data_IF_314075119689
#
_entry.id   IF_314075119689
#
_cell.length_a   1.000
_cell.length_b   1.000
_cell.length_c   1.000
_cell.angle_alpha   90.00
_cell.angle_beta   90.00
_cell.angle_gamma   90.00
#
_symmetry.space_group_name_H-M   'P 1'
#
loop_
_entity.id
_entity.type
_entity.pdbx_description
1 polymer ?
#
# COMPACT_ATOMS: atom_id res chain seq x y z
N UNK A 1 -3.44 3.84 34.57
CA UNK A 1 -3.61 2.70 34.14
C UNK A 1 -2.57 1.80 34.12
N UNK A 2 -3.23 0.26 34.41
CA UNK A 2 -2.10 -0.58 35.36
C UNK A 2 -0.98 -0.78 34.75
N UNK A 3 0.56 -0.62 34.80
CA UNK A 3 1.50 -1.36 34.41
C UNK A 3 1.23 -2.76 33.92
N UNK A 4 0.71 -3.86 34.27
CA UNK A 4 1.09 -4.68 34.10
C UNK A 4 0.11 -5.17 32.80
N UNK A 5 -0.99 -4.48 32.62
CA UNK A 5 -2.03 -4.65 31.46
C UNK A 5 -1.88 -4.09 30.04
N UNK A 6 -0.21 -3.00 30.57
CA UNK A 6 0.46 -2.60 29.12
C UNK A 6 1.18 -3.46 28.79
N UNK A 7 1.88 -3.94 29.46
CA UNK A 7 3.15 -5.07 28.98
C UNK A 7 2.16 -6.30 28.14
N UNK A 8 1.38 -6.66 28.92
CA UNK A 8 0.28 -8.06 28.37
C UNK A 8 -0.39 -7.77 26.62
N UNK A 9 -0.64 -6.20 26.60
CA UNK A 9 -0.97 -5.86 25.06
C UNK A 9 -0.04 -5.78 23.84
N UNK A 10 1.42 -5.28 24.81
CA UNK A 10 2.55 -4.93 23.84
C UNK A 10 2.79 -6.27 23.27
N UNK A 11 3.22 -7.32 24.59
CA UNK A 11 3.55 -8.50 24.05
C UNK A 11 2.34 -9.32 23.12
N UNK A 12 1.23 -9.02 23.68
CA UNK A 12 0.06 -9.86 22.39
C UNK A 12 0.19 -9.14 20.75
N UNK A 13 0.65 -8.00 20.85
CA UNK A 13 0.62 -6.97 19.69
C UNK A 13 1.50 -7.52 18.97
N UNK A 14 3.02 -7.41 19.62
CA UNK A 14 4.20 -7.64 19.10
C UNK A 14 3.98 -9.64 18.59
N UNK A 15 3.48 -10.13 19.28
CA UNK A 15 3.11 -11.95 18.85
C UNK A 15 2.09 -11.66 17.72
N UNK A 16 0.64 -11.04 17.61
CA UNK A 16 0.31 -11.18 16.45
C UNK A 16 1.03 -10.52 15.08
N UNK A 17 1.55 -9.47 15.26
CA UNK A 17 2.30 -9.10 14.26
C UNK A 17 3.56 -9.68 13.87
N UNK A 18 4.29 -11.12 14.97
CA UNK A 18 4.93 -11.95 14.56
C UNK A 18 3.74 -12.99 13.60
N UNK A 19 3.02 -13.29 14.03
CA UNK A 19 1.68 -14.39 13.55
C UNK A 19 1.86 -13.60 11.56
N UNK A 20 1.61 -12.58 12.17
CA UNK A 20 1.28 -11.83 10.60
C UNK A 20 2.21 -11.66 9.84
N UNK A 21 3.71 -11.50 10.45
CA UNK A 21 5.30 -11.29 9.60
C UNK A 21 5.43 -12.68 9.14
N UNK A 22 4.98 -14.04 10.00
CA UNK A 22 5.37 -15.38 9.80
C UNK A 22 4.39 -15.75 9.00
N UNK A 23 2.60 -15.33 8.95
CA UNK A 23 2.64 -15.54 7.35
C UNK A 23 2.43 -15.09 5.96
N UNK A 24 2.81 -13.47 6.23
CA UNK A 24 3.26 -12.89 5.07
C UNK A 24 4.54 -14.16 4.43
N UNK A 25 5.72 -14.08 5.58
CA UNK A 25 7.09 -14.83 5.46
C UNK A 25 6.72 -16.40 4.59
N UNK A 26 5.48 -16.71 5.13
CA UNK A 26 5.02 -18.37 4.65
C UNK A 26 4.04 -18.67 3.06
N UNK A 27 4.94 -17.87 2.42
CA UNK A 27 4.25 -18.03 0.53
C UNK A 27 3.58 -18.95 -0.05
N UNK A 28 3.32 -19.58 1.11
CA UNK A 28 2.89 -21.63 0.52
C UNK A 28 1.51 -21.57 0.79
N UNK A 29 0.98 -20.55 1.03
CA UNK A 29 -0.72 -20.52 1.69
C UNK A 29 -1.42 -19.88 -0.06
N UNK A 30 -2.96 -20.08 0.07
CA UNK A 30 -3.62 -19.73 -1.46
C UNK A 30 -3.89 -18.29 -1.12
N UNK A 31 -3.57 -17.61 -2.44
CA UNK A 31 -4.06 -16.01 -2.12
C UNK A 31 -5.16 -15.85 -2.12
N UNK A 32 -6.03 -16.13 -2.04
CA UNK A 32 -7.37 -15.68 -1.24
C UNK A 32 -7.83 -16.05 0.00
N UNK A 33 -7.07 -17.22 0.74
CA UNK A 33 -6.89 -17.27 1.75
C UNK A 33 -6.37 -16.55 3.04
N UNK A 34 -4.25 -15.89 2.30
CA UNK A 34 -4.19 -15.12 2.61
C UNK A 34 -4.31 -13.35 2.71
N UNK A 35 -5.20 -13.41 1.64
CA UNK A 35 -6.10 -11.92 1.14
C UNK A 35 -6.83 -12.09 2.66
N UNK A 36 -7.98 -13.12 3.12
CA UNK A 36 -8.52 -13.04 4.62
C UNK A 36 -7.91 -12.43 5.65
N UNK A 37 -6.87 -13.13 5.94
CA UNK A 37 -5.35 -13.25 6.88
C UNK A 37 -5.16 -12.01 7.13
N UNK A 38 -5.05 -11.18 6.01
CA UNK A 38 -4.07 -9.94 5.79
C UNK A 38 -5.25 -8.87 5.99
N UNK A 39 -6.92 -9.21 5.89
CA UNK A 39 -7.59 -7.81 6.14
C UNK A 39 -7.64 -8.16 7.60
N UNK A 40 -7.87 -9.50 8.67
CA UNK A 40 -7.74 -9.51 9.85
C UNK A 40 -6.66 -9.08 10.79
N UNK A 41 -5.42 -9.18 9.90
CA UNK A 41 -4.13 -8.24 10.43
C UNK A 41 -4.19 -6.98 10.24
N UNK A 42 -4.69 -6.44 9.35
CA UNK A 42 -4.48 -4.75 9.01
C UNK A 42 -5.84 -4.19 10.19
N UNK A 43 -7.30 -5.13 9.83
CA UNK A 43 -7.88 -4.17 10.90
C UNK A 43 -7.38 -4.45 12.22
N UNK A 44 -6.39 -5.75 13.29
CA UNK A 44 -5.59 -5.47 14.24
C UNK A 44 -4.73 -4.61 14.42
N UNK A 45 -4.04 -4.02 13.36
CA UNK A 45 -2.90 -3.06 13.69
C UNK A 45 -3.21 -1.64 13.13
N UNK A 46 -4.53 -1.80 12.85
CA UNK A 46 -4.96 -0.06 12.89
C UNK A 46 -5.69 0.22 14.49
N UNK A 47 -6.37 -0.62 15.12
CA UNK A 47 -7.36 -0.69 16.65
C UNK A 47 -5.37 -0.63 17.60
N UNK A 48 -4.66 -1.39 17.05
CA UNK A 48 -3.76 -1.48 17.88
C UNK A 48 -3.02 0.04 18.29
N UNK A 49 -3.04 0.44 16.80
CA UNK A 49 -2.08 1.71 16.53
C UNK A 49 -2.87 2.66 17.10
N UNK A 50 -4.31 2.64 16.93
CA UNK A 50 -5.35 3.82 17.35
C UNK A 50 -5.06 4.04 19.04
N UNK A 51 -4.71 2.70 19.84
CA UNK A 51 -4.32 2.46 21.24
C UNK A 51 -2.89 3.00 22.05
N UNK A 52 -1.92 2.86 20.82
CA UNK A 52 -0.33 3.34 21.19
C UNK A 52 -0.59 5.32 20.92
N UNK A 53 -1.45 5.76 20.01
CA UNK A 53 -1.46 6.86 19.70
C UNK A 53 -2.60 7.23 20.74
N UNK A 54 -3.17 6.71 21.43
CA UNK A 54 -4.24 7.52 22.56
C UNK A 54 -4.01 8.45 23.65
N UNK A 55 -2.64 8.18 23.85
CA UNK A 55 -1.92 8.48 24.94
C UNK A 55 -1.21 9.62 24.20
N UNK A 56 -1.72 10.31 22.94
CA UNK A 56 -0.96 11.45 22.68
C UNK A 56 -2.01 12.50 22.68
N UNK A 57 -1.77 13.67 23.47
CA UNK A 57 -2.66 15.03 23.92
C UNK A 57 -3.39 15.43 21.96
N UNK A 58 -2.24 15.67 21.37
CA UNK A 58 -2.29 16.29 20.05
C UNK A 58 -3.53 14.87 19.50
N UNK A 59 -3.06 14.13 19.58
CA UNK A 59 -3.87 12.59 18.41
C UNK A 59 -5.43 12.74 19.19
N UNK A 60 -5.14 12.31 20.40
CA UNK A 60 -6.62 12.39 21.09
C UNK A 60 -7.41 13.22 20.79
N UNK A 61 -7.18 14.67 21.13
CA UNK A 61 -7.97 15.58 21.11
C UNK A 61 -8.54 16.23 19.78
N UNK A 62 -7.85 15.42 18.24
CA UNK A 62 -8.87 15.24 16.82
C UNK A 62 -9.90 14.97 16.81
N UNK A 63 -10.72 15.31 15.85
CA UNK A 63 -12.33 14.47 15.60
C UNK A 63 -11.76 13.03 15.16
N UNK A 64 -12.61 12.15 15.46
CA UNK A 64 -12.43 10.68 15.13
C UNK A 64 -12.30 10.29 13.47
N UNK A 65 -12.47 11.12 12.91
CA UNK A 65 -12.19 11.09 11.31
C UNK A 65 -10.89 11.23 10.84
N UNK A 66 -10.31 12.19 11.80
CA UNK A 66 -9.15 12.95 11.49
C UNK A 66 -8.09 11.86 12.32
N UNK A 67 -8.80 11.26 13.37
CA UNK A 67 -7.60 9.88 14.05
C UNK A 67 -7.50 8.80 12.86
N UNK A 68 -8.85 8.53 12.33
CA UNK A 68 -9.17 7.33 11.53
C UNK A 68 -7.98 7.85 10.21
N UNK A 69 -7.64 8.92 10.13
CA UNK A 69 -7.12 9.09 8.88
C UNK A 69 -5.60 8.68 9.28
N UNK A 70 -4.99 9.55 10.46
CA UNK A 70 -4.15 9.09 11.02
C UNK A 70 -3.37 7.72 10.99
N UNK A 71 -4.62 6.52 11.92
CA UNK A 71 -4.19 5.63 12.13
C UNK A 71 -4.02 4.77 10.56
N UNK A 72 -5.09 5.13 9.85
CA UNK A 72 -5.29 4.38 8.34
C UNK A 72 -3.65 4.70 7.77
N UNK A 73 -3.17 5.72 7.62
CA UNK A 73 -1.96 6.38 6.89
C UNK A 73 -0.39 5.77 7.43
N UNK A 74 -0.27 5.51 9.19
CA UNK A 74 0.88 4.96 9.80
C UNK A 74 1.05 3.25 9.06
N UNK A 75 -0.58 2.89 9.35
CA UNK A 75 -0.40 1.41 9.45
C UNK A 75 -0.20 1.25 7.71
N UNK A 76 -0.48 2.41 6.88
CA UNK A 76 -0.13 2.10 5.45
C UNK A 76 0.95 2.00 5.14
N UNK A 77 1.94 3.01 5.78
CA UNK A 77 3.08 3.10 6.00
C UNK A 77 4.10 1.98 6.44
N UNK A 78 3.67 1.08 6.76
CA UNK A 78 4.02 0.02 7.71
C UNK A 78 4.06 -1.01 6.79
N UNK A 79 3.18 -1.38 6.51
CA UNK A 79 2.80 -2.21 5.55
C UNK A 79 3.07 -2.02 4.09
N UNK A 80 3.44 -1.09 3.54
CA UNK A 80 3.53 -0.48 1.75
C UNK A 80 5.57 -0.59 2.53
N UNK A 81 5.96 -0.37 3.13
CA UNK A 81 7.14 -0.43 3.96
C UNK A 81 7.68 -1.99 3.27
N UNK A 82 7.36 -2.70 4.22
CA UNK A 82 7.55 -4.69 4.30
C UNK A 82 7.36 -5.05 2.62
N UNK A 83 6.29 -4.29 1.77
CA UNK A 83 5.97 -4.80 0.48
C UNK A 83 7.19 -4.38 0.03
N UNK A 84 7.47 -2.84 0.22
CA UNK A 84 8.10 -2.35 -0.67
C UNK A 84 9.73 -3.24 -1.16
N UNK A 85 10.10 -3.37 0.74
CA UNK A 85 11.24 -4.34 0.75
C UNK A 85 10.98 -6.13 -0.20
N UNK A 86 10.01 -6.70 0.28
CA UNK A 86 9.74 -7.79 -0.36
C UNK A 86 9.36 -7.70 -1.81
N UNK A 87 8.58 -6.67 -2.60
CA UNK A 87 8.43 -6.49 -4.03
C UNK A 87 9.68 -5.76 -5.09
N UNK A 88 11.37 -5.74 -4.50
CA UNK A 88 12.25 -5.56 -4.30
C UNK A 88 12.70 -6.73 -5.36
N UNK A 89 12.34 -7.88 -4.33
CA UNK A 89 12.98 -9.13 -4.70
C UNK A 89 12.61 -9.95 -6.05
N UNK A 90 10.89 -9.50 -6.28
CA UNK A 90 10.54 -9.01 -7.53
C UNK A 90 11.24 -9.23 -8.88
N UNK A 91 12.42 -8.13 -8.86
CA UNK A 91 12.65 -7.49 -10.48
C UNK A 91 13.15 -8.61 -10.88
N UNK A 92 14.14 -9.44 -10.44
CA UNK A 92 14.96 -10.87 -11.72
C UNK A 92 14.08 -11.16 -12.34
N UNK A 93 12.91 -11.68 -11.85
CA UNK A 93 12.05 -12.44 -12.39
C UNK A 93 10.91 -11.57 -12.96
N UNK A 94 10.10 -10.61 -12.80
CA UNK A 94 9.22 -9.62 -13.78
C UNK A 94 10.09 -9.73 -14.59
N UNK A 95 11.39 -9.84 -15.15
CA UNK A 95 12.12 -9.97 -16.42
C UNK A 95 12.14 -10.93 -16.62
N UNK A 96 12.03 -12.05 -16.46
CA UNK A 96 12.28 -13.70 -16.96
C UNK A 96 10.99 -14.03 -17.66
N UNK A 97 11.09 -14.76 -18.69
CA UNK A 97 10.58 -15.34 -19.53
C UNK A 97 9.15 -15.47 -19.13
N UNK A 98 9.72 -16.74 -18.14
CA UNK A 98 8.77 -17.70 -17.26
C UNK A 98 8.91 -17.51 -15.95
N UNK A 99 8.12 -17.98 -15.05
CA UNK A 99 7.95 -17.74 -13.79
C UNK A 99 8.15 -19.09 -12.85
N UNK A 100 8.32 -19.94 -11.94
CA UNK A 100 8.31 -21.12 -11.21
C UNK A 100 7.04 -20.74 -11.01
N UNK A 101 6.11 -22.19 -10.26
CA UNK A 101 5.28 -21.80 -9.27
C UNK A 101 5.14 -21.22 -8.06
N UNK A 102 6.31 -21.73 -7.32
CA UNK A 102 6.99 -20.97 -6.55
C UNK A 102 7.30 -19.23 -6.45
N UNK A 103 7.20 -18.33 -7.30
CA UNK A 103 7.34 -17.07 -8.09
C UNK A 103 5.81 -16.55 -7.95
N UNK A 104 5.00 -17.40 -8.94
CA UNK A 104 3.77 -17.50 -8.91
C UNK A 104 2.83 -17.17 -7.51
N UNK A 105 3.36 -17.98 -7.24
CA UNK A 105 2.19 -17.92 -5.31
C UNK A 105 2.68 -16.73 -5.05
N UNK A 106 4.14 -16.28 -4.82
CA UNK A 106 4.87 -15.35 -4.15
C UNK A 106 4.33 -13.86 -4.39
N UNK A 107 4.01 -13.73 -6.17
CA UNK A 107 3.64 -12.24 -6.35
C UNK A 107 2.37 -12.10 -6.24
N UNK A 108 1.31 -13.25 -6.42
CA UNK A 108 -0.24 -12.95 -5.94
C UNK A 108 -0.07 -13.23 -4.38
N UNK A 109 0.15 -13.55 -3.52
CA UNK A 109 0.29 -13.23 -2.17
C UNK A 109 1.05 -11.89 -1.90
N UNK A 110 1.95 -10.80 -2.35
CA UNK A 110 1.84 -9.70 -2.19
C UNK A 110 1.12 -8.81 -3.10
N UNK A 111 0.67 -8.87 -3.99
CA UNK A 111 -1.02 -8.69 -4.25
C UNK A 111 -2.36 -8.28 -3.64
N UNK A 112 -1.99 -9.61 -2.74
CA UNK A 112 -3.18 -9.86 -1.80
C UNK A 112 -2.74 -9.43 -0.75
N UNK A 113 -1.75 -8.95 -0.19
CA UNK A 113 -1.61 -8.15 0.83
C UNK A 113 -1.60 -6.76 0.56
N UNK A 114 -1.09 -6.44 -0.48
CA UNK A 114 -1.31 -4.80 -0.99
C UNK A 114 -3.15 -4.52 -0.97
N UNK A 115 -3.79 -5.66 -1.72
CA UNK A 115 -5.33 -4.94 -1.99
C UNK A 115 -5.92 -5.55 -0.24
N UNK A 116 -5.25 -6.16 0.18
CA UNK A 116 -6.04 -6.29 1.92
C UNK A 116 -5.77 -4.62 2.33
N UNK A 117 -4.81 -4.91 2.22
CA UNK A 117 -4.73 -3.32 2.89
C UNK A 117 -5.67 -1.80 2.33
N UNK A 118 -5.41 -2.05 1.26
CA UNK A 118 -6.57 -0.74 0.32
C UNK A 118 -8.05 -1.08 1.04
N UNK A 119 -8.31 -2.72 0.55
CA UNK A 119 -9.66 -2.58 1.15
C UNK A 119 -9.93 -2.45 2.37
N UNK A 120 -9.45 -3.26 3.47
CA UNK A 120 -9.65 -2.51 4.58
C UNK A 120 -9.72 -0.97 5.06
N UNK A 121 -8.92 -0.42 4.23
CA UNK A 121 -8.76 1.35 4.65
C UNK A 121 -10.23 1.86 4.15
N UNK A 122 -11.12 0.91 2.92
CA UNK A 122 -12.11 1.70 2.73
C UNK A 122 -12.91 1.70 3.68
N UNK A 123 -13.23 0.85 5.34
CA UNK A 123 -13.91 0.27 5.65
C UNK A 123 -13.64 1.22 7.16
N UNK A 124 -12.38 1.54 7.53
CA UNK A 124 -12.23 1.95 8.73
C UNK A 124 -11.66 3.22 8.14
N UNK A 125 -11.25 4.14 7.64
CA UNK A 125 -10.84 5.68 7.10
C UNK A 125 -12.14 6.52 6.67
N UNK A 126 -12.81 7.35 7.99
CA UNK A 126 -13.88 7.62 7.27
C UNK A 126 -13.55 9.49 6.44
N UNK A 127 -12.34 9.90 6.40
CA UNK A 127 -11.91 10.80 5.61
C UNK A 127 -11.30 10.49 4.40
N UNK A 128 -11.64 9.46 3.91
CA UNK A 128 -11.04 9.05 2.74
C UNK A 128 -11.63 9.87 1.40
N UNK A 129 -10.80 10.42 0.88
CA UNK A 129 -11.52 11.14 -0.59
C UNK A 129 -12.14 9.98 -1.79
N UNK A 130 -13.00 10.98 -2.58
CA UNK A 130 -13.78 10.05 -3.11
C UNK A 130 -12.60 9.30 -4.30
N UNK A 131 -11.71 10.28 -4.83
CA UNK A 131 -10.52 9.61 -6.13
C UNK A 131 -9.96 8.40 -5.26
N UNK A 132 -9.52 8.93 -3.55
CA UNK A 132 -8.86 7.42 -3.34
C UNK A 132 -9.51 6.42 -3.32
N UNK A 133 -10.77 6.33 -2.82
CA UNK A 133 -11.91 5.26 -2.70
C UNK A 133 -11.72 4.73 -3.87
N UNK A 134 -11.97 4.88 -5.28
CA UNK A 134 -11.96 4.89 -6.49
C UNK A 134 -10.75 3.73 -6.79
N UNK A 135 -9.55 4.69 -6.50
CA UNK A 135 -8.39 3.68 -6.76
C UNK A 135 -8.44 2.33 -5.69
N UNK A 136 -8.66 2.59 -4.39
CA UNK A 136 -8.72 1.26 -3.77
C UNK A 136 -9.60 -0.06 -4.39
N UNK A 137 -10.85 0.87 -4.91
CA UNK A 137 -11.59 -0.39 -6.11
C UNK A 137 -11.07 -1.08 -6.90
N UNK A 138 -10.33 -0.27 -7.52
CA UNK A 138 -9.06 -0.63 -8.76
C UNK A 138 -7.91 -1.31 -8.30
N UNK A 139 -7.46 -1.67 -7.24
CA UNK A 139 -6.70 -2.14 -6.45
C UNK A 139 -7.48 -3.88 -6.61
N UNK A 140 -8.69 -3.37 -5.71
CA UNK A 140 -8.82 -4.71 -5.20
C UNK A 140 -9.08 -5.50 -6.57
N UNK A 141 -10.24 -4.76 -7.36
CA UNK A 141 -10.30 -5.54 -8.94
C UNK A 141 -9.16 -5.75 -9.74
N UNK A 142 -8.29 -5.33 -9.59
CA UNK A 142 -6.42 -5.98 -9.61
C UNK A 142 -6.08 -6.98 -8.80
N UNK A 143 -6.40 -7.22 -7.83
CA UNK A 143 -6.45 -8.36 -6.86
C UNK A 143 -7.07 -9.54 -7.42
N UNK A 144 -8.21 -9.64 -7.57
CA UNK A 144 -9.15 -10.54 -8.72
C UNK A 144 -8.55 -10.93 -9.90
N UNK A 145 -7.98 -10.10 -10.77
CA UNK A 145 -7.20 -10.54 -11.82
C UNK A 145 -5.94 -11.58 -11.81
N UNK A 146 -5.10 -10.90 -10.70
CA UNK A 146 -3.85 -11.73 -10.15
C UNK A 146 -4.15 -12.93 -9.65
N UNK A 147 -5.15 -12.94 -9.17
CA UNK A 147 -5.54 -14.23 -8.54
C UNK A 147 -5.76 -15.40 -9.59
N UNK A 148 -6.86 -15.03 -10.45
CA UNK A 148 -6.94 -16.18 -11.67
C UNK A 148 -6.16 -16.23 -12.93
N UNK A 149 -5.25 -15.06 -12.67
CA UNK A 149 -3.92 -15.39 -13.70
C UNK A 149 -2.75 -16.43 -13.64
N UNK A 150 -2.37 -17.20 -14.59
CA UNK A 150 -1.82 -18.68 -14.75
C UNK A 150 -0.05 -17.79 -14.58
N UNK A 151 0.42 -16.80 -15.18
CA UNK A 151 1.29 -15.81 -15.34
C UNK A 151 2.16 -16.87 -16.92
N UNK A 152 1.55 -17.79 -17.45
CA UNK A 152 2.17 -18.27 -18.10
C UNK A 152 2.57 -17.32 -19.88
N UNK A 153 1.93 -16.50 -19.66
CA UNK A 153 2.17 -15.48 -21.00
C UNK A 153 2.06 -14.05 -20.16
N UNK A 154 2.97 -13.24 -20.76
CA UNK A 154 3.07 -11.66 -20.95
C UNK A 154 1.59 -11.03 -20.85
N UNK A 155 1.32 -10.84 -19.67
CA UNK A 155 0.09 -11.01 -18.89
C UNK A 155 -0.02 -9.54 -18.34
N UNK A 156 -1.44 -8.84 -18.19
CA UNK A 156 -1.48 -7.57 -17.69
C UNK A 156 -1.07 -7.42 -16.48
N UNK A 157 -1.37 -8.95 -15.77
CA UNK A 157 -1.12 -9.01 -14.24
C UNK A 157 0.25 -8.61 -13.82
N UNK A 158 1.58 -9.09 -14.60
CA UNK A 158 3.39 -8.20 -14.65
C UNK A 158 3.00 -6.96 -14.52
N UNK A 159 1.97 -6.44 -15.27
CA UNK A 159 2.11 -4.79 -15.11
C UNK A 159 1.77 -4.39 -13.88
N UNK A 160 0.23 -4.87 -13.66
CA UNK A 160 -0.44 -4.70 -12.06
C UNK A 160 0.60 -4.60 -10.90
N UNK A 161 1.55 -5.92 -11.34
CA UNK A 161 2.56 -6.24 -9.84
C UNK A 161 3.97 -5.52 -10.05
N UNK A 162 4.11 -4.99 -10.92
CA UNK A 162 5.38 -3.92 -11.36
C UNK A 162 4.83 -2.51 -11.08
N UNK A 163 3.10 -2.02 -11.17
CA UNK A 163 2.76 -0.87 -10.80
C UNK A 163 2.68 -0.42 -9.47
N UNK A 164 2.31 -1.93 -8.77
CA UNK A 164 2.07 -2.50 -7.15
C UNK A 164 3.64 -1.68 -6.51
N UNK A 165 4.56 -3.02 -6.81
CA UNK A 165 6.17 -2.66 -6.72
C UNK A 165 6.32 -1.30 -6.57
N UNK A 166 6.11 -0.20 -7.42
CA UNK A 166 6.58 1.14 -7.33
C UNK A 166 6.15 1.87 -6.68
N UNK A 167 4.56 1.66 -6.52
CA UNK A 167 3.59 2.52 -5.29
C UNK A 167 3.66 2.09 -4.31
N UNK A 168 4.27 1.16 -3.74
CA UNK A 168 4.88 0.93 -2.47
C UNK A 168 5.55 1.53 -1.99
N UNK A 169 6.39 2.32 -2.86
CA UNK A 169 7.53 3.59 -2.19
C UNK A 169 7.02 4.20 -1.81
N UNK A 170 5.78 4.88 -1.94
CA UNK A 170 4.82 5.99 -1.40
C UNK A 170 4.52 5.57 -0.12
N UNK A 171 5.19 4.72 0.80
CA UNK A 171 5.14 4.30 2.48
C UNK A 171 6.02 5.38 3.10
N UNK A 172 6.54 6.23 2.66
CA UNK A 172 7.25 7.73 3.27
C UNK A 172 6.09 8.84 2.92
N UNK A 173 5.32 8.46 2.19
CA UNK A 173 4.35 9.61 1.82
C UNK A 173 3.23 9.71 2.74
N UNK A 174 2.86 8.21 2.94
CA UNK A 174 1.54 7.61 3.88
C UNK A 174 2.26 8.66 5.60
N UNK A 175 3.58 8.25 5.65
CA UNK A 175 3.67 8.43 6.69
C UNK A 175 3.84 9.99 7.47
N UNK A 176 4.17 10.49 6.03
CA UNK A 176 3.92 12.15 6.12
C UNK A 176 2.67 12.51 6.26
N UNK A 177 1.51 12.00 5.46
CA UNK A 177 0.35 12.30 5.37
C UNK A 177 -0.52 12.07 6.66
N UNK A 178 -0.23 11.21 7.31
CA UNK A 178 -0.15 11.29 8.96
C UNK A 178 0.75 12.24 10.30
N UNK A 179 1.95 12.34 10.00
CA UNK A 179 2.50 12.89 11.32
C UNK A 179 2.25 14.39 11.54
N UNK A 180 1.89 15.08 9.44
CA UNK A 180 1.89 16.41 9.73
C UNK A 180 0.35 17.09 10.44
N UNK A 181 -0.46 15.98 11.25
CA UNK A 181 -1.74 16.39 12.45
C UNK A 181 -1.35 16.11 13.50
N UNK A 182 -0.16 15.88 13.64
CA UNK A 182 0.55 16.08 15.42
C UNK A 182 1.55 16.98 15.44
N UNK A 183 2.73 16.71 14.17
CA UNK A 183 3.58 17.64 14.03
C UNK A 183 3.98 18.64 13.17
N UNK A 184 4.67 19.39 13.61
CA UNK A 184 4.63 20.73 12.41
C UNK A 184 5.44 20.35 11.43
N UNK A 185 5.62 19.77 10.24
CA UNK A 185 6.88 19.21 9.43
C UNK A 185 7.30 20.71 8.50
N UNK A 186 8.55 20.72 8.32
CA UNK A 186 8.94 21.06 7.62
C UNK A 186 9.18 21.38 5.76
N UNK A 187 9.18 22.52 5.24
CA UNK A 187 8.97 22.57 4.01
C UNK A 187 9.92 21.63 3.19
N UNK A 188 10.83 21.51 3.33
CA UNK A 188 12.06 20.18 3.38
C UNK A 188 11.62 19.03 3.45
N UNK A 189 11.07 18.40 4.17
CA UNK A 189 10.37 17.28 4.78
C UNK A 189 9.56 17.28 3.69
N UNK A 190 8.63 17.61 2.52
CA UNK A 190 7.52 18.15 1.97
C UNK A 190 8.81 18.01 0.47
N UNK A 191 9.66 18.99 0.25
CA UNK A 191 10.37 18.59 -0.96
C UNK A 191 11.14 17.68 -0.90
N UNK A 192 11.16 16.56 0.01
CA UNK A 192 12.23 15.17 -0.25
C UNK A 192 11.17 14.65 -0.45
N UNK A 193 9.58 14.54 -0.06
CA UNK A 193 8.49 13.72 -0.28
C UNK A 193 8.42 13.96 -1.68
N UNK A 194 8.37 15.10 -2.13
CA UNK A 194 8.00 15.29 -3.80
C UNK A 194 8.66 14.63 -4.90
N UNK A 195 9.81 14.79 -4.41
CA UNK A 195 11.27 14.23 -5.65
C UNK A 195 11.21 13.00 -5.78
N UNK A 196 11.22 12.42 -4.12
CA UNK A 196 10.86 10.94 -4.13
C UNK A 196 9.93 10.44 -4.80
N UNK A 197 8.73 10.99 -4.70
CA UNK A 197 7.61 10.18 -5.17
C UNK A 197 7.43 10.73 -6.76
N UNK A 198 7.79 11.54 -7.14
CA UNK A 198 8.03 11.79 -8.95
C UNK A 198 8.98 10.88 -9.13
N UNK A 199 9.91 10.99 -8.93
CA UNK A 199 11.30 10.61 -9.86
C UNK A 199 10.40 8.62 -9.40
N UNK A 200 9.92 8.01 -8.33
CA UNK A 200 9.26 6.52 -8.80
C UNK A 200 8.27 6.53 -9.46
N UNK A 201 7.61 7.72 -9.23
CA UNK A 201 6.08 7.55 -10.19
C UNK A 201 6.68 7.61 -11.93
N UNK A 202 7.08 8.57 -11.83
CA UNK A 202 7.77 8.78 -13.59
C UNK A 202 8.50 7.34 -14.19
N UNK A 203 9.71 6.57 -13.25
CA UNK A 203 9.91 5.43 -13.68
C UNK A 203 8.92 4.64 -13.99
N UNK A 204 7.92 4.64 -13.25
CA UNK A 204 7.27 3.58 -12.92
C UNK A 204 6.15 3.45 -13.95
N UNK A 205 5.84 5.09 -14.59
CA UNK A 205 5.17 5.18 -15.95
C UNK A 205 6.32 5.21 -17.05
N UNK A 206 6.92 5.08 -17.00
CA UNK A 206 8.24 4.77 -18.09
C UNK A 206 8.60 3.34 -18.34
N UNK A 207 8.58 2.29 -17.58
CA UNK A 207 8.37 0.79 -17.62
C UNK A 207 7.13 0.58 -17.41
N UNK A 208 6.04 0.98 -17.59
CA UNK A 208 4.90 0.63 -18.23
C UNK A 208 4.77 0.99 -19.50
N UNK A 209 4.55 1.93 -20.08
CA UNK A 209 4.29 2.57 -21.50
C UNK A 209 5.38 1.29 -22.53
N UNK A 210 7.14 0.75 -22.01
CA UNK A 210 7.62 0.06 -22.46
C UNK A 210 6.99 -1.22 -22.26
N UNK A 211 6.80 -1.79 -21.60
CA UNK A 211 6.14 -3.73 -21.18
C UNK A 211 4.52 -3.24 -21.89
N UNK A 212 3.90 -2.47 -22.35
CA UNK A 212 2.35 -2.52 -22.40
C UNK A 212 2.44 -2.60 -23.86
N UNK A 213 3.67 -2.72 -24.83
CA UNK A 213 3.84 -3.27 -26.33
C UNK A 213 3.79 -4.89 -26.74
N UNK A 214 4.01 -5.30 -25.37
CA UNK A 214 4.01 -7.18 -25.59
C UNK A 214 3.19 -7.55 -24.53
N UNK A 215 1.98 -6.75 -24.67
CA UNK A 215 0.40 -7.68 -24.00
C UNK A 215 -0.78 -7.47 -24.71
N UNK A 216 -1.62 -8.88 -25.04
CA UNK A 216 -2.25 -8.66 -25.74
C UNK A 216 -3.38 -7.20 -25.83
N UNK A 217 -4.16 -6.91 -27.19
CA UNK A 217 -4.58 -5.37 -26.65
C UNK A 217 -6.14 -5.30 -26.31
N UNK A 218 -6.31 -6.48 -26.32
CA UNK A 218 -7.99 -6.65 -25.65
C UNK A 218 -7.94 -6.59 -24.00
N UNK A 219 -6.94 -7.19 -23.50
CA UNK A 219 -6.67 -7.28 -21.97
C UNK A 219 -6.08 -6.35 -21.24
N UNK A 220 -5.54 -5.35 -22.45
CA UNK A 220 -4.65 -3.50 -22.19
C UNK A 220 -5.92 -3.06 -22.00
N UNK A 221 -7.05 -3.46 -22.87
CA UNK A 221 -8.29 -2.04 -22.31
C UNK A 221 -8.65 -2.71 -20.44
N UNK A 222 -8.96 -3.77 -20.53
CA UNK A 222 -9.44 -3.78 -18.51
C UNK A 222 -8.15 -3.60 -18.01
N UNK A 223 -7.31 -3.30 -18.04
CA UNK A 223 -5.67 -3.00 -17.23
C UNK A 223 -5.84 -1.11 -17.44
N UNK A 224 -6.03 -0.59 -18.79
CA UNK A 224 -6.07 0.79 -18.94
C UNK A 224 -7.13 1.57 -18.07
N UNK A 225 -8.04 1.10 -18.06
CA UNK A 225 -9.30 2.00 -17.68
C UNK A 225 -8.99 1.71 -15.81
N UNK A 226 -9.17 0.93 -15.48
CA UNK A 226 -9.14 1.13 -13.69
C UNK A 226 -7.76 1.77 -13.46
N UNK A 227 -6.42 1.36 -14.37
CA UNK A 227 -5.29 2.25 -14.22
C UNK A 227 -5.51 3.70 -14.02
N UNK A 228 -6.18 4.67 -15.21
CA UNK A 228 -6.59 6.08 -15.39
C UNK A 228 -6.77 6.55 -13.97
N UNK A 229 -7.76 5.73 -13.11
CA UNK A 229 -7.97 6.10 -11.50
C UNK A 229 -6.75 6.32 -10.80
N UNK A 230 -5.88 5.08 -10.71
CA UNK A 230 -4.53 5.16 -9.69
C UNK A 230 -4.09 6.45 -10.44
N UNK A 231 -3.91 6.25 -11.64
CA UNK A 231 -2.84 7.44 -12.12
C UNK A 231 -3.11 8.56 -11.75
N UNK A 232 -4.87 9.21 -11.53
CA UNK A 232 -5.13 10.40 -11.33
C UNK A 232 -4.69 10.98 -9.80
N UNK A 233 -5.05 9.70 -9.05
CA UNK A 233 -4.61 9.78 -7.56
C UNK A 233 -3.24 10.22 -7.70
N UNK A 234 -2.22 9.77 -7.93
CA UNK A 234 -0.72 9.44 -7.84
C UNK A 234 -0.62 11.12 -8.31
N UNK A 235 -1.53 11.99 -9.34
CA UNK A 235 -1.57 13.16 -10.23
C UNK A 235 -1.86 14.43 -8.62
N UNK A 236 -2.91 13.67 -7.84
CA UNK A 236 -3.29 14.43 -6.99
C UNK A 236 -2.43 14.86 -5.97
N UNK A 237 -1.87 13.93 -5.67
CA UNK A 237 -0.58 13.97 -4.28
C UNK A 237 0.53 14.39 -5.12
N UNK A 238 0.77 14.25 -6.17
CA UNK A 238 2.04 15.13 -6.58
C UNK A 238 1.82 16.41 -6.50
N UNK A 239 0.71 16.80 -6.79
CA UNK A 239 0.28 18.62 -7.03
C UNK A 239 0.04 19.03 -5.43
N UNK A 240 -0.23 18.34 -3.91
CA UNK A 240 -0.59 18.46 -3.14
C UNK A 240 1.08 18.63 -2.43
N UNK A 241 2.03 17.37 -3.40
CA UNK A 241 2.94 17.90 -2.38
C UNK A 241 3.82 19.15 -2.81
N UNK A 242 4.01 19.32 -4.41
CA UNK A 242 4.36 20.46 -5.11
C UNK A 242 4.08 21.62 -4.19
N UNK A 243 2.59 22.08 -4.17
CA UNK A 243 2.19 22.96 -3.30
C UNK A 243 2.42 23.28 -2.07
N UNK A 244 2.76 21.97 -1.08
CA UNK A 244 3.37 22.32 -0.21
C UNK A 244 4.77 22.92 0.24
N UNK A 245 5.44 21.82 -0.57
CA UNK A 245 7.06 22.27 -0.82
C UNK A 245 7.57 24.10 -1.49
N UNK A 246 6.42 24.46 -1.56
CA UNK A 246 6.44 26.08 -2.55
C UNK A 246 5.96 26.96 -1.69
N UNK A 247 4.68 26.76 -1.01
CA UNK A 247 4.81 28.34 -0.48
C UNK A 247 5.07 28.14 0.83
N UNK A 248 6.29 27.93 1.30
CA UNK A 248 6.50 28.81 2.46
C UNK A 248 7.99 29.24 1.94
N UNK A 249 8.40 29.38 0.74
CA UNK A 249 9.77 30.45 0.05
C UNK A 249 9.04 32.04 0.38
#
# INVERSE_FOLDING_TARGET
MNHSVFYKMKFFSYSLSYVVFASILRFDLDPLLNFMLYVGSVWFFYHFSEYEFFPIDAFRTLPFHKQSYIVTNIVKAHFLLILCVLSFRTLPFLMAPEWSPREVLYVKNLGALYAALDFTSVFYNQAMSRTTMFHHVCVVLFFVQNYFDDYSNSSVCRLIMLYAMFSSAAFYINLLLALRHVYDLSYRTYTVAFWTFLTTTLVNWFVQLQLMARVYPISLLFYLFPLMFVVNDDIILLQWLLDRATITN
#
